data_IF_706895923159
#
_entry.id   IF_706895923159
#
_cell.length_a   1.000
_cell.length_b   1.000
_cell.length_c   1.000
_cell.angle_alpha   90.00
_cell.angle_beta   90.00
_cell.angle_gamma   90.00
#
_symmetry.space_group_name_H-M   'P 1'
#
loop_
_entity.id
_entity.type
_entity.pdbx_description
1 polymer ?
#
# COMPACT_ATOMS: atom_id res chain seq x y z
N UNK A 1 28.74 7.30 -10.57
CA UNK A 1 28.51 6.50 -9.90
C UNK A 1 26.67 6.79 -10.16
N UNK A 2 26.33 5.45 -10.07
CA UNK A 2 24.63 5.87 -9.71
C UNK A 2 23.99 6.40 -8.86
N UNK A 3 23.24 6.62 -8.54
CA UNK A 3 22.71 6.68 -6.98
C UNK A 3 21.33 5.61 -6.78
N UNK A 4 21.06 4.74 -7.60
CA UNK A 4 20.11 3.61 -7.32
C UNK A 4 20.66 2.82 -6.88
N UNK A 5 20.42 2.27 -5.98
CA UNK A 5 20.46 1.01 -5.23
C UNK A 5 19.37 -0.20 -5.14
N UNK A 6 19.71 -1.38 -5.31
CA UNK A 6 18.87 -2.74 -5.38
C UNK A 6 18.85 -3.52 -4.50
N UNK A 7 17.71 -4.41 -4.15
CA UNK A 7 18.00 -5.34 -3.84
C UNK A 7 16.69 -6.47 -4.11
N UNK A 8 17.02 -7.73 -3.75
CA UNK A 8 15.98 -8.44 -3.21
C UNK A 8 15.48 -9.32 -2.87
N UNK A 9 13.75 -9.52 -3.13
CA UNK A 9 13.52 -9.91 -1.85
C UNK A 9 12.07 -10.83 -2.17
N UNK A 10 12.34 -12.16 -1.35
CA UNK A 10 10.47 -13.07 -1.61
C UNK A 10 9.61 -12.86 -1.14
N UNK A 11 8.85 -12.90 -1.73
CA UNK A 11 7.01 -12.36 -0.92
C UNK A 11 6.33 -13.17 -1.87
N UNK A 12 5.38 -14.07 -0.91
CA UNK A 12 4.73 -14.89 -1.06
C UNK A 12 5.28 -16.01 -2.44
N UNK A 13 6.05 -16.40 -2.12
CA UNK A 13 6.35 -17.26 -2.86
C UNK A 13 8.00 -16.99 -4.41
N UNK A 14 7.45 -15.85 -4.59
CA UNK A 14 7.55 -15.37 -5.94
C UNK A 14 8.92 -14.13 -5.19
N UNK A 15 10.18 -14.20 -6.39
CA UNK A 15 10.97 -13.02 -6.61
C UNK A 15 11.24 -11.86 -7.20
N UNK A 16 11.30 -10.69 -6.51
CA UNK A 16 11.40 -9.45 -6.75
C UNK A 16 12.76 -8.73 -6.82
N UNK A 17 12.76 -7.34 -7.70
CA UNK A 17 14.19 -7.00 -7.30
C UNK A 17 13.16 -5.48 -7.46
N UNK A 18 13.98 -5.14 -6.09
CA UNK A 18 13.37 -3.31 -5.69
C UNK A 18 14.46 -2.50 -6.14
N UNK A 19 13.94 -1.21 -6.30
CA UNK A 19 15.25 -0.08 -6.88
C UNK A 19 14.89 0.88 -5.84
N UNK A 20 15.65 1.46 -5.49
CA UNK A 20 15.25 2.75 -4.73
C UNK A 20 16.59 3.82 -4.66
N UNK A 21 16.05 5.03 -4.44
CA UNK A 21 17.02 6.04 -4.37
C UNK A 21 17.16 6.34 -3.01
N UNK A 22 18.34 6.83 -2.72
CA UNK A 22 18.82 7.49 -0.98
C UNK A 22 17.65 8.58 -0.58
N UNK A 23 17.45 7.82 0.71
CA UNK A 23 15.98 8.44 1.36
C UNK A 23 15.22 7.88 1.45
N UNK A 24 14.76 6.90 0.62
CA UNK A 24 13.10 5.98 0.32
C UNK A 24 13.06 5.10 1.38
N UNK A 25 11.92 5.14 1.99
CA UNK A 25 11.97 4.58 3.46
C UNK A 25 11.85 2.82 3.19
N UNK A 26 12.12 2.39 3.91
CA UNK A 26 12.68 0.62 4.17
C UNK A 26 13.86 0.49 3.60
N UNK A 27 14.36 1.41 2.96
CA UNK A 27 15.43 0.87 1.77
C UNK A 27 16.24 0.11 2.06
N UNK A 28 16.57 -1.11 1.30
CA UNK A 28 17.56 -2.56 1.26
C UNK A 28 16.85 -3.71 1.80
N UNK A 29 15.72 -3.39 1.91
CA UNK A 29 14.98 -4.85 2.65
C UNK A 29 13.20 -4.40 3.00
N UNK A 30 12.03 -5.17 2.63
CA UNK A 30 10.80 -5.27 2.84
C UNK A 30 9.83 -4.69 3.97
N UNK A 31 9.31 -3.88 4.13
CA UNK A 31 9.55 -3.81 5.41
C UNK A 31 7.83 -4.81 5.72
N UNK A 32 8.71 -5.17 7.06
CA UNK A 32 7.97 -6.56 7.62
C UNK A 32 6.28 -5.87 7.95
N UNK A 33 5.33 -4.57 8.05
CA UNK A 33 3.67 -4.59 8.01
C UNK A 33 3.84 -4.42 6.54
N UNK A 34 3.83 -4.45 5.53
CA UNK A 34 4.02 -4.43 4.26
C UNK A 34 3.68 -6.28 3.78
N UNK A 35 4.47 -7.05 4.52
CA UNK A 35 4.69 -8.56 4.45
C UNK A 35 3.15 -9.02 5.05
N UNK A 36 3.16 -8.84 5.89
CA UNK A 36 1.85 -8.85 6.72
C UNK A 36 0.77 -8.49 6.33
N UNK A 37 0.21 -7.60 5.92
CA UNK A 37 -0.49 -7.10 5.53
C UNK A 37 -0.84 -7.87 4.19
N UNK A 38 0.08 -8.26 3.16
CA UNK A 38 -0.09 -9.22 1.90
C UNK A 38 -0.40 -10.68 2.03
N UNK A 39 0.00 -10.86 3.08
CA UNK A 39 -0.35 -12.60 4.13
C UNK A 39 -1.78 -12.27 4.33
N UNK A 40 -1.80 -11.16 4.97
CA UNK A 40 -3.72 -11.31 5.40
C UNK A 40 -4.58 -11.26 4.30
N UNK A 41 -4.17 -10.09 3.34
CA UNK A 41 -5.03 -9.79 2.11
C UNK A 41 -5.10 -11.10 1.50
N UNK A 42 -3.94 -11.86 1.04
CA UNK A 42 -4.13 -13.32 0.32
C UNK A 42 -5.11 -14.38 1.35
N UNK A 43 -4.80 -14.67 2.30
CA UNK A 43 -5.82 -15.16 3.51
C UNK A 43 -7.31 -15.05 3.20
N UNK A 44 -7.36 -13.81 3.25
CA UNK A 44 -9.00 -13.39 3.57
C UNK A 44 -9.80 -13.47 2.04
N UNK A 45 -8.91 -13.10 1.04
CA UNK A 45 -9.33 -13.04 -0.47
C UNK A 45 -8.57 -14.20 -1.65
N UNK A 46 -8.07 -15.08 -1.02
CA UNK A 46 -7.59 -16.17 -1.76
C UNK A 46 -6.51 -15.63 -2.42
N UNK A 47 -5.88 -16.69 -3.48
CA UNK A 47 -4.70 -16.38 -4.30
C UNK A 47 -4.69 -16.09 -5.45
N UNK A 48 -6.24 -16.11 -5.56
CA UNK A 48 -6.79 -15.27 -6.99
C UNK A 48 -7.51 -13.71 -6.79
N UNK A 49 -7.87 -13.59 -5.15
CA UNK A 49 -9.02 -12.61 -5.12
C UNK A 49 -8.59 -11.44 -5.58
N UNK A 50 -7.22 -10.95 -5.87
CA UNK A 50 -7.32 -9.99 -6.58
C UNK A 50 -7.16 -9.44 -7.81
N UNK A 51 -7.33 -10.77 -8.59
CA UNK A 51 -6.83 -11.07 -9.51
C UNK A 51 -8.06 -9.93 -10.80
N UNK A 52 -7.71 -9.43 -11.84
CA UNK A 52 -8.78 -8.69 -12.48
C UNK A 52 -9.56 -7.62 -11.75
N UNK A 53 -9.27 -7.21 -10.85
CA UNK A 53 -9.65 -6.37 -9.60
C UNK A 53 -8.93 -4.77 -9.51
N UNK A 54 -9.56 -3.87 -9.47
CA UNK A 54 -9.22 -2.38 -9.46
C UNK A 54 -8.17 -2.04 -8.09
N UNK A 55 -7.03 -2.01 -8.15
CA UNK A 55 -6.25 -1.83 -6.29
C UNK A 55 -5.72 -0.43 -6.19
N UNK A 56 -6.18 0.42 -5.07
CA UNK A 56 -5.20 2.03 -4.97
C UNK A 56 -4.15 1.13 -3.96
N UNK A 57 -3.59 1.69 -3.98
CA UNK A 57 -2.29 1.40 -3.06
C UNK A 57 -1.60 2.83 -2.55
N UNK A 58 -2.47 3.70 -1.45
CA UNK A 58 -2.53 4.67 -0.86
C UNK A 58 -0.85 4.79 -0.11
N UNK A 59 -0.09 5.57 -0.47
CA UNK A 59 1.89 5.64 0.35
C UNK A 59 1.93 4.23 -0.72
N UNK A 60 2.07 4.27 -1.40
CA UNK A 60 3.05 3.25 -2.14
C UNK A 60 4.21 3.26 -1.98
N UNK A 61 5.08 4.20 -1.63
CA UNK A 61 6.22 4.06 -1.45
C UNK A 61 6.74 3.38 -2.69
N UNK A 62 8.37 2.66 -2.70
CA UNK A 62 9.06 2.25 -3.41
C UNK A 62 8.21 0.67 -4.21
N UNK A 63 6.88 0.21 -3.84
CA UNK A 63 6.26 -0.78 -4.43
C UNK A 63 6.05 -1.90 -3.60
N UNK A 64 6.21 -2.10 -1.80
CA UNK A 64 6.24 -3.02 -1.55
C UNK A 64 4.84 -3.94 -1.67
N UNK A 65 4.04 -3.22 -1.29
CA UNK A 65 2.61 -3.76 -1.74
C UNK A 65 1.99 -3.59 -3.28
N UNK A 66 2.28 -2.46 -3.99
CA UNK A 66 2.25 -2.40 -5.72
C UNK A 66 2.98 -3.64 -6.45
N UNK A 67 3.78 -3.60 -6.36
CA UNK A 67 4.75 -4.92 -6.75
C UNK A 67 4.08 -6.14 -6.98
N UNK A 68 4.09 -6.69 -5.74
CA UNK A 68 3.37 -7.97 -5.67
C UNK A 68 1.85 -8.40 -5.98
N UNK A 69 1.13 -6.80 -5.82
CA UNK A 69 -0.75 -7.21 -6.08
C UNK A 69 -1.21 -7.15 -7.68
N UNK A 70 0.45 -6.51 -8.27
CA UNK A 70 0.17 -6.17 -10.06
C UNK A 70 0.80 -7.77 -10.16
N UNK A 71 1.54 -8.51 -9.61
CA UNK A 71 2.37 -10.14 -9.82
C UNK A 71 0.98 -10.82 -9.93
N UNK A 72 0.14 -10.61 -8.88
CA UNK A 72 -0.84 -11.39 -8.93
C UNK A 72 -2.34 -11.23 -9.42
N UNK A 73 -1.88 -10.26 -10.45
CA UNK A 73 -2.90 -9.83 -11.66
C UNK A 73 -4.07 -8.67 -11.42
N UNK A 74 -3.72 -7.73 -10.13
CA UNK A 74 -4.59 -6.92 -9.87
C UNK A 74 -4.02 -6.02 -10.85
N UNK A 75 -5.24 -5.08 -11.08
CA UNK A 75 -4.68 -3.68 -12.21
C UNK A 75 -4.32 -2.22 -11.19
N UNK A 76 -3.27 -2.48 -10.53
CA UNK A 76 -2.96 -1.11 -9.31
C UNK A 76 -2.91 0.05 -9.90
N UNK A 77 -3.28 0.89 -9.06
CA UNK A 77 -2.56 2.29 -8.75
C UNK A 77 -1.98 2.47 -7.53
N UNK A 78 -0.85 3.18 -7.58
CA UNK A 78 0.13 3.60 -6.27
C UNK A 78 0.07 5.26 -6.80
N UNK A 79 -0.59 5.51 -5.55
CA UNK A 79 -0.16 6.96 -5.27
C UNK A 79 0.66 7.19 -3.89
N UNK A 80 1.56 8.40 -4.12
CA UNK A 80 2.50 8.42 -3.49
C UNK A 80 3.45 10.20 -3.27
N UNK A 81 3.39 10.99 -2.13
CA UNK A 81 3.76 12.36 -2.53
C UNK A 81 5.29 12.27 -2.52
N UNK A 82 5.96 11.57 -2.21
CA UNK A 82 7.51 11.65 -2.47
C UNK A 82 8.14 11.08 -3.54
N UNK A 83 8.20 12.02 -4.57
CA UNK A 83 8.76 11.75 -5.92
C UNK A 83 10.25 10.80 -6.04
N UNK A 84 11.05 10.65 -4.69
CA UNK A 84 11.88 9.88 -4.77
C UNK A 84 11.26 8.32 -4.85
N UNK A 85 10.72 8.03 -4.23
CA UNK A 85 9.40 6.85 -3.84
C UNK A 85 8.85 6.64 -5.28
N UNK A 86 8.18 7.49 -5.70
CA UNK A 86 7.53 7.15 -7.42
C UNK A 86 8.35 6.75 -7.94
N UNK A 87 9.70 7.36 -8.12
CA UNK A 87 10.42 7.25 -9.51
C UNK A 87 11.40 5.75 -9.24
N UNK A 88 11.30 5.21 -7.89
CA UNK A 88 11.52 4.04 -7.31
C UNK A 88 10.34 3.11 -7.35
N UNK A 89 9.55 3.55 -7.19
CA UNK A 89 8.17 1.98 -7.99
C UNK A 89 8.52 1.78 -9.22
N UNK A 90 8.12 3.09 -10.04
CA UNK A 90 8.36 2.76 -11.80
C UNK A 90 9.65 2.23 -12.04
N UNK A 91 10.72 2.32 -11.25
CA UNK A 91 11.75 1.51 -12.24
C UNK A 91 12.00 -0.11 -11.28
N UNK A 92 11.18 -0.01 -10.14
CA UNK A 92 10.61 -1.60 -9.86
C UNK A 92 9.85 -2.19 -10.61
N UNK A 93 8.78 -1.32 -11.27
CA UNK A 93 7.96 -2.31 -11.88
C UNK A 93 8.22 -2.68 -13.51
N UNK A 94 9.17 -1.90 -14.25
CA UNK A 94 10.23 -2.33 -14.97
C UNK A 94 11.39 -3.72 -14.86
N UNK A 95 11.92 -3.52 -14.15
CA UNK A 95 12.60 -4.82 -13.55
C UNK A 95 11.56 -5.72 -13.28
N UNK A 96 10.88 -5.65 -13.15
CA UNK A 96 10.08 -7.47 -12.58
C UNK A 96 9.05 -7.41 -13.88
N UNK A 97 9.55 -6.39 -14.63
CA UNK A 97 8.23 -6.64 -16.02
C UNK A 97 6.95 -6.54 -15.67
N UNK A 98 6.71 -5.77 -14.51
CA UNK A 98 5.39 -5.67 -13.84
C UNK A 98 4.48 -4.28 -14.86
N UNK A 99 3.13 -4.39 -14.71
CA UNK A 99 2.44 -3.19 -15.03
C UNK A 99 1.27 -2.81 -13.74
N UNK A 100 1.81 -1.14 -13.59
CA UNK A 100 0.97 -0.40 -13.01
C UNK A 100 0.86 0.46 -13.25
N UNK A 101 0.20 1.93 -12.77
CA UNK A 101 0.21 3.25 -12.23
C UNK A 101 0.56 3.88 -11.10
N UNK A 102 2.04 4.29 -10.98
CA UNK A 102 3.09 4.91 -10.21
C UNK A 102 2.40 6.60 -10.19
N UNK A 103 1.65 7.09 -9.56
CA UNK A 103 1.42 8.46 -9.60
C UNK A 103 2.06 9.29 -8.50
N UNK A 104 2.56 10.19 -8.60
CA UNK A 104 2.98 11.47 -7.73
C UNK A 104 1.80 12.32 -7.39
N UNK A 105 1.37 12.02 -6.21
CA UNK A 105 0.49 12.62 -5.58
C UNK A 105 0.42 13.23 -4.44
N UNK A 106 -0.29 14.19 -3.72
CA UNK A 106 -0.63 14.55 -2.56
C UNK A 106 -2.42 13.75 -1.89
N UNK A 107 -1.98 12.50 -1.37
CA UNK A 107 -2.97 11.58 -1.15
C UNK A 107 -3.73 11.12 -2.56
N UNK A 108 -4.51 11.87 -3.09
CA UNK A 108 -5.67 11.41 -3.76
C UNK A 108 -5.88 12.61 -5.27
N UNK A 109 -5.16 13.35 -4.63
CA UNK A 109 -5.69 14.73 -5.74
C UNK A 109 -5.12 14.05 -7.49
N UNK A 110 -4.23 13.10 -7.27
CA UNK A 110 -3.96 12.75 -8.86
C UNK A 110 -5.22 11.80 -9.39
N UNK A 111 -6.19 11.30 -8.98
CA UNK A 111 -6.87 9.97 -9.25
C UNK A 111 -8.15 11.57 -9.95
N UNK A 112 -8.90 11.13 -11.25
CA UNK A 112 -10.29 11.30 -11.14
C UNK A 112 -11.15 11.21 -10.38
N UNK A 113 -11.60 12.55 -10.68
CA UNK A 113 -13.00 12.64 -9.44
C UNK A 113 -13.84 11.38 -9.48
N UNK A 114 -13.80 10.42 -10.25
CA UNK A 114 -14.59 9.16 -10.84
C UNK A 114 -13.54 8.07 -10.43
N UNK A 115 -13.03 8.17 -10.67
CA UNK A 115 -11.85 6.60 -10.03
C UNK A 115 -12.57 6.15 -8.59
N UNK A 116 -12.77 4.94 -8.79
CA UNK A 116 -12.98 4.11 -7.98
C UNK A 116 -12.63 2.38 -8.08
N UNK A 117 -12.30 1.66 -6.77
CA UNK A 117 -11.58 0.95 -6.49
C UNK A 117 -12.16 -0.53 -5.84
N UNK A 118 -12.02 -1.73 -6.55
CA UNK A 118 -12.58 -2.97 -5.49
C UNK A 118 -11.76 -2.88 -4.38
N UNK A 119 -10.94 -2.45 -4.37
CA UNK A 119 -9.59 -2.91 -2.87
C UNK A 119 -8.99 -2.17 -3.07
N UNK A 120 -8.95 -1.35 -1.59
CA UNK A 120 -7.87 -0.33 -1.36
C UNK A 120 -6.85 -0.67 -0.65
N UNK A 121 -6.02 -0.84 -0.65
CA UNK A 121 -4.51 -1.05 0.98
C UNK A 121 -3.62 0.04 1.14
N UNK A 122 -3.03 0.08 2.43
CA UNK A 122 -2.50 1.22 2.85
C UNK A 122 -1.86 0.71 4.16
N UNK A 123 -0.42 0.71 4.09
CA UNK A 123 1.08 0.93 4.89
C UNK A 123 1.12 2.24 5.67
N UNK A 124 0.41 2.96 6.33
CA UNK A 124 0.31 4.64 6.43
C UNK A 124 1.68 4.66 6.72
N UNK A 125 2.54 5.96 6.83
CA UNK A 125 3.19 6.62 7.92
C UNK A 125 3.36 6.71 9.04
N UNK A 126 4.12 6.54 9.86
CA UNK A 126 4.41 5.92 11.42
C UNK A 126 5.19 7.06 11.97
N UNK A 127 6.53 7.33 11.57
CA UNK A 127 7.86 8.12 11.28
C UNK A 127 7.57 9.15 11.50
N UNK A 128 6.66 10.26 11.53
CA UNK A 128 6.16 11.46 11.32
C UNK A 128 5.46 11.58 12.72
N UNK A 129 6.00 13.38 13.43
CA UNK A 129 5.50 13.70 14.78
C UNK A 129 4.12 13.77 14.86
N UNK A 130 3.94 12.87 16.17
CA UNK A 130 1.93 12.11 16.66
C UNK A 130 1.25 13.01 16.06
N UNK A 131 0.99 14.59 16.10
CA UNK A 131 -0.58 14.96 15.34
C UNK A 131 -0.57 14.61 14.03
N UNK A 132 0.62 14.98 13.46
CA UNK A 132 0.78 14.63 11.48
C UNK A 132 0.36 13.24 11.29
N UNK A 133 0.67 11.90 12.10
CA UNK A 133 0.32 10.87 11.76
C UNK A 133 -1.49 10.34 11.97
N UNK A 134 -1.72 11.50 13.21
CA UNK A 134 -3.24 11.26 13.06
C UNK A 134 -4.20 11.87 11.78
N UNK A 135 -3.42 12.84 11.03
CA UNK A 135 -4.19 13.89 9.85
C UNK A 135 -4.01 13.13 8.67
N UNK A 136 -2.28 12.19 8.61
CA UNK A 136 -2.49 11.47 7.12
C UNK A 136 -3.13 10.68 7.60
N UNK A 137 -3.17 9.64 8.66
CA UNK A 137 -4.38 8.61 8.62
C UNK A 137 -5.82 8.82 8.42
N UNK A 138 -6.32 10.13 8.98
CA UNK A 138 -7.79 10.69 8.80
C UNK A 138 -7.71 10.30 7.08
N UNK A 139 -6.90 11.23 6.46
CA UNK A 139 -7.17 11.65 5.45
C UNK A 139 -7.22 10.07 4.64
N UNK A 140 -6.24 9.67 5.13
CA UNK A 140 -6.19 7.72 4.31
C UNK A 140 -7.14 6.92 4.16
N UNK A 141 -8.58 6.87 5.48
CA UNK A 141 -9.23 6.51 5.81
C UNK A 141 -10.42 7.06 5.03
N UNK A 142 -10.30 8.59 5.08
CA UNK A 142 -11.33 9.12 3.77
C UNK A 142 -11.40 9.03 2.58
N UNK A 143 -10.15 9.35 2.09
CA UNK A 143 -9.85 8.43 0.38
C UNK A 143 -10.76 7.17 0.36
N UNK A 144 -10.48 6.49 1.44
CA UNK A 144 -10.47 4.87 1.21
C UNK A 144 -12.33 4.65 1.62
N UNK A 145 -12.62 5.63 1.88
CA UNK A 145 -14.17 5.32 2.04
C UNK A 145 -14.91 5.86 1.11
N UNK A 146 -14.32 7.13 0.86
CA UNK A 146 -14.71 7.76 -1.05
C UNK A 146 -14.98 7.04 -2.24
N UNK A 147 -13.75 6.63 -1.97
CA UNK A 147 -13.06 5.42 -3.26
C UNK A 147 -13.62 4.35 -3.37
N UNK A 148 -13.97 3.82 -2.60
CA UNK A 148 -14.45 2.39 -2.41
C UNK A 148 -15.51 1.93 -3.51
N UNK A 149 -15.74 0.84 -3.90
CA UNK A 149 -16.84 0.40 -4.60
C UNK A 149 -17.95 -0.46 -3.84
N UNK A 150 -19.34 -0.17 -3.52
CA UNK A 150 -20.35 -1.15 -2.90
C UNK A 150 -19.59 -1.96 -2.95
N UNK A 151 -19.32 -2.84 -1.54
CA UNK A 151 -18.52 -4.41 -1.67
C UNK A 151 -17.01 -4.36 -1.26
N UNK A 152 -16.65 -3.12 -1.61
CA UNK A 152 -15.34 -3.46 -2.00
C UNK A 152 -14.65 -3.34 -0.29
N UNK A 153 -13.39 -3.55 -0.22
CA UNK A 153 -12.40 -4.15 0.35
C UNK A 153 -11.23 -3.10 1.17
N UNK A 154 -11.17 -2.32 2.40
CA UNK A 154 -9.98 -1.54 2.88
C UNK A 154 -9.14 -2.42 3.66
N UNK A 155 -7.76 -2.15 3.78
CA UNK A 155 -7.08 -3.24 4.21
C UNK A 155 -5.48 -2.36 4.78
N UNK A 156 -5.71 -1.87 5.72
CA UNK A 156 -4.90 -1.20 6.41
C UNK A 156 -3.81 -2.09 7.39
N UNK A 157 -2.51 -1.83 7.25
CA UNK A 157 -1.45 -2.67 8.74
C UNK A 157 -0.76 -1.36 9.39
N UNK A 158 -0.36 -1.41 10.74
CA UNK A 158 -0.08 -0.25 11.33
C UNK A 158 0.46 -0.96 12.04
N UNK A 159 1.60 -0.14 13.32
CA UNK A 159 1.72 -0.82 14.68
C UNK A 159 0.56 -0.74 15.45
N UNK A 160 0.29 -1.54 16.52
CA UNK A 160 -0.45 -2.13 17.36
C UNK A 160 -1.11 -1.21 18.60
N UNK A 161 0.47 -0.03 18.68
CA UNK A 161 -0.21 1.11 19.37
C UNK A 161 -1.15 2.31 18.93
N UNK A 162 -1.28 2.14 17.60
CA UNK A 162 -1.59 3.77 16.97
C UNK A 162 -3.46 3.13 16.80
N UNK A 163 -4.57 3.71 17.55
CA UNK A 163 -5.70 3.47 16.93
C UNK A 163 -6.22 3.97 16.24
N UNK A 164 -6.47 2.98 15.22
CA UNK A 164 -7.24 3.57 13.87
C UNK A 164 -8.52 2.74 13.91
N UNK A 165 -8.96 2.13 14.45
CA UNK A 165 -9.87 1.63 15.08
C UNK A 165 -11.58 2.21 15.07
N UNK A 166 -11.02 3.61 15.80
CA UNK A 166 -12.68 4.11 15.95
C UNK A 166 -12.92 4.93 14.64
N UNK A 167 -11.78 5.09 14.06
CA UNK A 167 -11.77 5.79 13.01
C UNK A 167 -12.35 4.92 12.00
N UNK A 168 -12.35 4.13 11.81
CA UNK A 168 -12.32 2.16 11.04
C UNK A 168 -13.59 2.60 11.02
N UNK A 169 -14.55 2.30 12.23
CA UNK A 169 -16.16 2.00 13.00
C UNK A 169 -16.26 3.39 12.08
N UNK A 170 -16.09 4.36 12.84
CA UNK A 170 -16.73 5.70 12.08
C UNK A 170 -17.55 5.67 10.70
N UNK A 171 -16.44 5.27 10.25
CA UNK A 171 -16.40 5.69 8.31
C UNK A 171 -17.18 4.26 7.57
N UNK A 172 -17.05 3.21 8.47
CA UNK A 172 -17.50 1.93 7.77
C UNK A 172 -18.10 1.28 8.33
N UNK A 173 -18.66 1.57 9.79
CA UNK A 173 -19.59 0.38 10.51
C UNK A 173 -19.00 -0.23 10.94
N UNK A 174 -17.89 -0.86 10.33
CA UNK A 174 -17.38 -2.12 10.75
C UNK A 174 -16.18 -2.43 10.34
N UNK A 175 -15.08 -3.31 11.16
CA UNK A 175 -13.70 -3.46 10.54
C UNK A 175 -13.49 -5.14 10.90
N UNK A 176 -12.48 -5.61 11.03
CA UNK A 176 -12.06 -6.91 11.67
C UNK A 176 -10.69 -6.87 11.58
N UNK A 177 -10.03 -7.00 12.51
CA UNK A 177 -8.66 -7.64 13.16
C UNK A 177 -8.54 -9.04 12.52
N UNK A 178 -7.73 -9.05 11.37
CA UNK A 178 -6.68 -9.87 10.45
C UNK A 178 -5.77 -10.74 11.03
N UNK A 179 -5.06 -9.91 11.75
CA UNK A 179 -3.92 -10.37 12.34
C UNK A 179 -3.14 -9.40 13.18
N UNK A 180 -2.57 -9.53 14.62
CA UNK A 180 -1.77 -9.25 15.50
C UNK A 180 -0.50 -9.97 15.79
N UNK A 181 0.41 -9.10 15.37
CA UNK A 181 1.81 -9.49 15.82
C UNK A 181 2.68 -8.14 16.28
N UNK A 182 3.90 -8.10 15.74
CA UNK A 182 4.64 -6.76 16.02
C UNK A 182 3.31 -5.52 15.03
N UNK A 183 2.57 -5.98 14.10
CA UNK A 183 1.72 -4.74 13.29
C UNK A 183 0.40 -5.58 13.42
N UNK A 184 -0.28 -4.81 13.17
CA UNK A 184 -1.79 -5.11 13.11
C UNK A 184 -2.31 -4.73 11.85
N UNK A 185 -3.81 -6.11 10.94
CA UNK A 185 -4.09 -5.51 10.17
C UNK A 185 -5.79 -5.29 9.94
N UNK A 186 -6.16 -4.44 9.64
CA UNK A 186 -7.33 -4.01 9.85
C UNK A 186 -8.35 -4.10 8.73
#
# INVERSE_FOLDING_TARGET
PSLWRAFSARILGAEYTFHHLPGVFSAGKVDPASLLLLEALQERLGPEGVRGRQVLDLGAGYGALTLPLARMGAEVVGVEDDLASVLSLQKGLEANALKAQALHSDVDEALTEEARFDIIVTNPPFHVGGAVILDVAQAFVDVAAARLRPGGVFFLVSNPFLKYEPLLEEKFGAFQTLKVAEYKVL
#
